data_IF_851839638094
#
_entry.id   IF_851839638094
#
_cell.length_a   1.000
_cell.length_b   1.000
_cell.length_c   1.000
_cell.angle_alpha   90.00
_cell.angle_beta   90.00
_cell.angle_gamma   90.00
#
_symmetry.space_group_name_H-M   'P 1'
#
loop_
_entity.id
_entity.type
_entity.pdbx_description
1 polymer ?
#
# COMPACT_ATOMS: atom_id res chain seq x y z
N UNK A 1 -6.48 -17.81 -2.31
CA UNK A 1 -5.94 -16.96 -1.21
C UNK A 1 -6.48 -17.64 0.14
N UNK A 2 -7.43 -17.39 0.67
CA UNK A 2 -7.78 -17.48 1.69
C UNK A 2 -7.27 -19.35 2.52
N UNK A 3 -7.46 -20.16 1.30
CA UNK A 3 -7.04 -21.26 1.38
C UNK A 3 -5.01 -21.61 1.22
N UNK A 4 -5.02 -20.49 1.33
CA UNK A 4 -3.46 -20.20 0.96
C UNK A 4 -2.81 -19.45 2.10
N UNK A 5 -3.55 -18.68 2.80
CA UNK A 5 -3.00 -17.40 3.33
C UNK A 5 -3.83 -17.86 5.28
N UNK A 6 -4.84 -18.69 5.15
CA UNK A 6 -4.92 -19.49 6.21
C UNK A 6 -6.73 -18.35 6.53
N UNK A 7 -6.90 -18.39 8.13
CA UNK A 7 -8.35 -18.12 8.48
C UNK A 7 -8.35 -16.55 8.64
N UNK A 8 -6.60 -16.03 9.07
CA UNK A 8 -6.76 -14.84 9.21
C UNK A 8 -6.73 -13.65 8.22
N UNK A 9 -6.93 -14.69 6.81
CA UNK A 9 -6.55 -13.48 5.89
C UNK A 9 -8.20 -13.05 5.50
N UNK A 10 -7.66 -12.02 5.41
CA UNK A 10 -9.39 -11.06 4.59
C UNK A 10 -9.04 -10.44 3.35
N UNK A 11 -10.09 -10.55 2.66
CA UNK A 11 -10.30 -9.33 1.35
C UNK A 11 -9.61 -7.76 1.74
N UNK A 12 -9.83 -7.24 2.78
CA UNK A 12 -9.51 -6.27 3.25
C UNK A 12 -7.65 -6.04 3.52
N UNK A 13 -7.32 -7.14 4.57
CA UNK A 13 -6.22 -6.85 5.01
C UNK A 13 -5.54 -7.78 3.77
N UNK A 14 -5.65 -8.25 2.66
CA UNK A 14 -4.95 -8.58 1.41
C UNK A 14 -4.77 -6.94 0.81
N UNK A 15 -6.01 -6.11 0.65
CA UNK A 15 -5.90 -4.90 -0.25
C UNK A 15 -4.96 -4.15 0.48
N UNK A 16 -5.05 -4.17 2.03
CA UNK A 16 -3.91 -3.19 2.51
C UNK A 16 -2.42 -3.74 2.63
N UNK A 17 -2.43 -5.06 2.80
CA UNK A 17 -0.87 -5.60 2.67
C UNK A 17 -0.13 -4.87 1.45
N UNK A 18 -0.99 -5.02 0.26
CA UNK A 18 -0.71 -4.59 -0.96
C UNK A 18 -0.54 -3.80 -1.49
N UNK A 19 -1.34 -2.75 -1.33
CA UNK A 19 -1.17 -0.89 -1.16
C UNK A 19 -0.01 -0.64 -0.26
N UNK A 20 0.15 -1.37 1.17
CA UNK A 20 1.38 -1.05 1.72
C UNK A 20 2.73 -1.59 1.00
N UNK A 21 2.68 -2.34 0.34
CA UNK A 21 3.82 -3.21 -0.50
C UNK A 21 4.20 -2.11 -1.84
N UNK A 22 3.00 -1.89 -2.09
CA UNK A 22 3.71 -0.96 -3.74
C UNK A 22 3.48 0.38 -3.06
N UNK A 23 3.49 1.07 -1.95
CA UNK A 23 4.10 2.34 -1.38
C UNK A 23 5.60 2.33 -0.93
N UNK A 24 6.06 0.75 -0.48
CA UNK A 24 7.02 0.94 0.01
C UNK A 24 8.15 0.80 -1.18
N UNK A 25 7.90 0.31 -2.00
CA UNK A 25 8.40 0.36 -3.56
C UNK A 25 8.27 2.22 -3.73
N UNK A 26 7.95 2.68 -3.47
CA UNK A 26 7.79 4.38 -3.85
C UNK A 26 6.82 4.08 -5.79
N UNK A 27 6.22 3.26 -5.36
CA UNK A 27 5.13 3.34 -6.92
C UNK A 27 4.02 4.52 -6.88
N UNK A 28 4.17 5.64 -7.55
CA UNK A 28 3.39 6.79 -7.95
C UNK A 28 1.77 6.19 -7.40
N UNK A 29 1.28 6.81 -6.12
CA UNK A 29 0.04 6.72 -5.61
C UNK A 29 -0.99 6.98 -6.23
N UNK A 30 -1.23 7.45 -7.84
CA UNK A 30 -2.19 7.79 -8.82
C UNK A 30 -2.02 6.31 -9.05
N UNK A 31 -1.00 5.57 -9.52
CA UNK A 31 -1.02 4.21 -10.14
C UNK A 31 -1.64 3.20 -9.03
N UNK A 32 -1.56 3.31 -7.99
CA UNK A 32 -1.76 2.54 -6.52
C UNK A 32 -3.30 2.00 -6.77
N UNK A 33 -3.88 3.98 -6.46
CA UNK A 33 -5.54 4.03 -6.86
C UNK A 33 -5.91 3.57 -8.28
N UNK A 34 -5.71 3.56 -9.00
CA UNK A 34 -6.00 3.23 -10.55
C UNK A 34 -5.91 1.69 -10.46
N UNK A 35 -4.96 1.33 -9.93
CA UNK A 35 -4.76 -0.48 -9.84
C UNK A 35 -5.94 -0.89 -8.90
N UNK A 36 -5.86 -0.54 -7.77
CA UNK A 36 -6.98 -0.98 -6.63
C UNK A 36 -8.55 -0.52 -6.84
N UNK A 37 -8.52 0.60 -8.18
CA UNK A 37 -10.26 0.49 -8.41
C UNK A 37 -10.50 2.02 -7.18
N UNK A 38 -9.45 2.73 -6.61
CA UNK A 38 -10.11 3.74 -5.84
C UNK A 38 -10.75 5.25 -6.50
N UNK A 39 -12.27 5.34 -6.19
CA UNK A 39 -12.92 6.41 -6.87
C UNK A 39 -11.90 7.59 -6.32
N UNK A 40 -11.25 7.74 -5.47
CA UNK A 40 -10.38 8.73 -4.60
C UNK A 40 -9.16 8.19 -4.33
N UNK A 41 -8.45 9.15 -4.71
CA UNK A 41 -6.75 9.05 -4.16
C UNK A 41 -6.72 8.88 -2.50
N UNK A 42 -7.82 9.64 -1.70
CA UNK A 42 -7.27 9.89 -0.63
C UNK A 42 -7.77 8.83 0.45
N UNK A 43 -8.39 7.69 -0.12
CA UNK A 43 -8.37 6.01 0.39
C UNK A 43 -7.22 5.72 -0.01
N UNK A 44 -6.38 5.69 -0.85
CA UNK A 44 -5.51 4.84 -1.00
C UNK A 44 -3.78 5.62 0.08
N UNK A 45 -4.17 6.68 0.39
CA UNK A 45 -3.32 7.81 0.99
C UNK A 45 -3.68 7.03 2.47
N UNK A 46 -4.94 6.68 2.74
CA UNK A 46 -4.40 6.30 4.17
C UNK A 46 -3.62 4.96 4.24
N UNK A 47 -3.17 4.23 3.48
CA UNK A 47 -2.43 3.00 3.53
C UNK A 47 -1.17 3.52 3.61
N UNK A 48 -0.54 4.53 3.38
CA UNK A 48 0.48 5.68 3.16
C UNK A 48 1.20 5.84 4.63
N UNK A 49 1.60 5.02 5.39
CA UNK A 49 2.46 5.77 6.04
C UNK A 49 4.31 5.54 5.99
N UNK A 50 4.59 6.82 5.79
CA UNK A 50 6.17 7.08 5.41
C UNK A 50 6.44 6.53 7.03
N UNK A 51 7.89 5.58 6.94
CA UNK A 51 8.56 5.65 8.13
C UNK A 51 9.57 6.58 8.14
N UNK A 52 10.38 7.02 9.08
CA UNK A 52 11.43 7.88 9.79
C UNK A 52 12.38 7.12 8.56
N UNK A 53 12.54 6.43 8.83
CA UNK A 53 14.31 5.86 7.90
C UNK A 53 13.86 5.82 6.30
N UNK A 54 12.61 5.74 5.73
CA UNK A 54 11.71 6.18 4.32
C UNK A 54 11.89 7.35 4.32
N UNK A 55 11.50 8.07 5.24
CA UNK A 55 12.10 9.96 5.26
C UNK A 55 13.49 10.45 5.29
N UNK A 56 14.09 9.69 5.73
CA UNK A 56 15.85 9.87 5.68
C UNK A 56 16.44 9.41 4.62
N UNK A 57 16.14 8.24 4.35
CA UNK A 57 16.71 7.48 2.46
C UNK A 57 15.98 8.56 1.36
N UNK A 58 15.01 9.17 1.56
CA UNK A 58 14.70 9.86 0.54
C UNK A 58 15.42 11.04 0.31
N UNK A 59 15.92 11.72 1.37
CA UNK A 59 17.12 12.87 1.56
C UNK A 59 18.10 12.86 0.82
N UNK A 60 18.51 11.84 0.72
CA UNK A 60 20.21 11.20 0.44
C UNK A 60 19.68 11.09 -0.71
N UNK A 61 20.76 11.65 -1.71
CA UNK A 61 21.11 11.08 -3.01
C UNK A 61 22.29 10.72 -3.74
#
# INVERSE_FOLDING_TARGET
>A
MKEILGEGFTSHSFRQGLITEMGSKSINIKIISNFIGHKNVSTTLGYIKPTDNQIKNSLVR
#
